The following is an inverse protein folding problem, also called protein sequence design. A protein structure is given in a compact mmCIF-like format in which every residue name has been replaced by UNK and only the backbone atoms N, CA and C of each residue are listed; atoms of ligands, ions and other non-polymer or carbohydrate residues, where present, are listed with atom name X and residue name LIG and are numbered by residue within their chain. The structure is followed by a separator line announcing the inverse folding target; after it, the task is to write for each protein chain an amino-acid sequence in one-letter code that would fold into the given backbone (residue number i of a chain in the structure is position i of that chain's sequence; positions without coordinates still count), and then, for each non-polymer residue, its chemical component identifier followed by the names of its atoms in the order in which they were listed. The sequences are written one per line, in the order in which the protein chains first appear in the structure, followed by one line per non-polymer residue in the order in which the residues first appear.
data_IF_051397849187
#
_entry.id   IF_051397849187
#
_cell.length_a   1.000
_cell.length_b   1.000
_cell.length_c   1.000
_cell.angle_alpha   90.00
_cell.angle_beta   90.00
_cell.angle_gamma   90.00
#
_symmetry.space_group_name_H-M   'P 1'
#
loop_
_entity.id
_entity.type
_entity.pdbx_description
1 polymer ?
#
# COMPACT_ATOMS: atom_id res chain seq x y z
N UNK A 1 -5.57 8.44 16.42
CA UNK A 1 -5.44 7.50 15.15
C UNK A 1 -6.05 6.27 15.19
N UNK A 2 -6.98 5.68 14.64
CA UNK A 2 -7.42 4.66 14.77
C UNK A 2 -6.34 3.43 13.21
N UNK A 3 -6.19 2.18 13.97
CA UNK A 3 -5.66 0.97 13.51
C UNK A 3 -5.18 1.10 12.41
N UNK A 4 -6.91 1.53 11.62
CA UNK A 4 -7.21 1.65 10.38
C UNK A 4 -6.59 2.85 9.21
N UNK A 5 -6.28 4.30 10.49
CA UNK A 5 -5.61 4.97 9.53
C UNK A 5 -3.98 4.77 9.63
N UNK A 6 -3.72 3.81 10.67
CA UNK A 6 -2.06 3.46 10.01
C UNK A 6 -1.82 3.05 9.01
N UNK A 7 -3.14 1.77 8.70
CA UNK A 7 -2.81 0.81 7.22
C UNK A 7 -2.79 1.76 6.48
N UNK A 8 -3.78 2.82 6.15
CA UNK A 8 -3.73 3.62 4.90
C UNK A 8 -3.06 4.62 4.86
N UNK A 9 -2.16 4.61 5.99
CA UNK A 9 -0.59 5.87 5.93
C UNK A 9 0.07 4.97 5.37
N UNK A 10 0.60 3.88 5.76
CA UNK A 10 1.45 3.04 5.26
C UNK A 10 0.87 2.51 3.94
N UNK A 11 -0.22 1.97 3.26
CA UNK A 11 -0.11 2.00 1.74
C UNK A 11 0.14 3.36 1.29
N UNK A 12 -0.43 4.31 1.52
CA UNK A 12 0.20 5.80 1.40
C UNK A 12 1.61 6.03 0.70
N UNK A 13 2.59 5.77 2.11
CA UNK A 13 3.70 5.56 2.10
C UNK A 13 4.52 4.65 1.28
N UNK A 14 3.64 3.15 1.09
CA UNK A 14 4.98 2.51 0.22
C UNK A 14 4.28 3.31 -1.16
N UNK A 15 3.26 3.42 -1.54
CA UNK A 15 2.74 3.86 -2.94
C UNK A 15 3.92 5.04 -3.57
N UNK A 16 4.43 5.94 -2.79
CA UNK A 16 5.11 6.78 -2.75
C UNK A 16 6.80 6.35 -3.51
N UNK A 17 6.99 5.20 -2.22
CA UNK A 17 7.89 4.73 -2.10
C UNK A 17 8.05 3.71 -3.48
N UNK A 18 7.63 2.83 -3.96
CA UNK A 18 7.43 1.60 -4.63
C UNK A 18 7.19 2.73 -6.51
N UNK A 19 6.45 3.80 -6.29
CA UNK A 19 6.10 4.33 -7.44
C UNK A 19 7.32 5.00 -8.99
N UNK A 20 8.36 4.85 -8.26
CA UNK A 20 9.25 5.05 -9.05
C UNK A 20 9.92 3.75 -9.63
N UNK A 21 9.51 2.38 -9.38
CA UNK A 21 9.99 1.30 -9.44
C UNK A 21 9.09 0.31 -10.22
N UNK A 22 7.68 0.99 -10.01
CA UNK A 22 6.70 0.44 -11.17
C UNK A 22 6.96 0.91 -12.47
N UNK A 23 6.57 -0.17 -13.44
CA UNK A 23 7.16 -0.15 -14.84
C UNK A 23 5.78 0.54 -15.78
N UNK A 24 4.42 0.31 -14.95
CA UNK A 24 3.15 0.36 -15.33
C UNK A 24 2.26 0.67 -13.86
N UNK A 25 1.66 2.20 -13.77
CA UNK A 25 0.33 2.22 -12.45
C UNK A 25 -0.49 1.30 -12.09
N UNK A 26 -1.07 0.32 -12.87
CA UNK A 26 -1.80 -0.61 -12.75
C UNK A 26 -0.94 -1.91 -11.89
N UNK A 27 0.76 -2.11 -12.08
CA UNK A 27 1.21 -3.21 -10.90
C UNK A 27 1.05 -2.23 -10.05
N UNK A 28 1.23 -0.94 -9.15
CA UNK A 28 1.51 -0.23 -8.28
C UNK A 28 0.67 -0.76 -6.80
N UNK A 29 -0.75 -1.23 -6.94
CA UNK A 29 -1.89 -1.96 -6.24
C UNK A 29 -1.19 -2.86 -5.56
N UNK A 30 -0.64 -3.98 -6.50
CA UNK A 30 -0.49 -5.28 -6.24
C UNK A 30 1.18 -5.44 -5.63
N UNK A 31 1.74 -4.70 -6.29
CA UNK A 31 3.20 -4.26 -5.35
C UNK A 31 3.08 -3.73 -4.18
N UNK A 32 2.10 -2.51 -3.51
CA UNK A 32 2.11 -2.39 -2.69
C UNK A 32 1.83 -3.57 -1.38
N UNK A 33 0.59 -4.03 -2.16
CA UNK A 33 -0.24 -5.54 -1.50
C UNK A 33 1.35 -6.49 -0.95
N UNK A 34 2.22 -6.90 -1.98
CA UNK A 34 2.93 -7.63 -1.96
C UNK A 34 4.05 -7.36 -0.59
N UNK A 35 4.40 -5.89 -0.87
CA UNK A 35 5.76 -5.16 -0.08
C UNK A 35 4.89 -5.09 1.68
N UNK A 36 3.16 -4.99 1.74
CA UNK A 36 2.63 -4.89 3.26
C UNK A 36 2.56 -6.53 3.71
N UNK A 37 2.70 -6.96 3.10
CA UNK A 37 2.44 -8.71 3.45
C UNK A 37 4.01 -9.41 3.42
N UNK A 38 5.11 -9.23 3.13
CA UNK A 38 6.46 -9.25 3.64
C UNK A 38 7.16 -8.25 4.41
N UNK A 39 6.47 -7.45 4.86
CA UNK A 39 6.92 -6.83 6.08
C UNK A 39 5.93 -7.34 7.18
N UNK A 40 4.75 -8.03 7.24
CA UNK A 40 3.90 -8.74 7.90
C UNK A 40 4.50 -9.73 8.09
N UNK A 41 5.63 -10.52 8.10
CA UNK A 41 6.14 -11.19 8.38
C UNK A 41 7.28 -11.16 9.27
N UNK A 42 7.51 -9.73 9.99
CA UNK A 42 8.57 -9.41 10.93
C UNK A 42 7.46 -8.37 11.89
N UNK A 43 6.32 -8.09 11.74
CA UNK A 43 5.26 -7.18 12.70
C UNK A 43 4.70 -8.11 13.65
N UNK A 44 5.40 -8.10 14.74
CA UNK A 44 4.10 -8.74 15.80
C UNK A 44 2.90 -8.57 15.87
N UNK A 45 1.98 -7.64 14.91
CA UNK A 45 0.81 -7.08 14.88
C UNK A 45 0.23 -6.90 13.37
N UNK A 46 0.30 -7.81 12.27
CA UNK A 46 0.33 -8.13 11.09
C UNK A 46 -0.97 -7.08 10.63
N UNK A 47 -0.89 -6.35 9.60
CA UNK A 47 -1.76 -5.04 9.12
C UNK A 47 -2.67 -6.41 8.15
N UNK A 48 -3.98 -6.36 8.34
CA UNK A 48 -4.84 -6.49 7.71
C UNK A 48 -5.17 -6.14 6.14
N UNK A 49 -4.84 -6.35 4.87
CA UNK A 49 -4.97 -5.76 3.71
C UNK A 49 -5.55 -6.34 2.60
N UNK A 50 -6.44 -6.60 1.46
CA UNK A 50 -6.18 -6.59 0.16
C UNK A 50 -6.07 -5.88 -0.42
N UNK A 51 -5.79 -5.97 -1.87
CA UNK A 51 -5.06 -5.68 -2.90
C UNK A 51 -6.00 -4.71 -3.40
N UNK A 52 -7.75 -4.67 -3.14
CA UNK A 52 -8.80 -3.71 -3.99
C UNK A 52 -8.28 -2.87 -2.35
N UNK A 53 -8.15 -2.79 -1.34
CA UNK A 53 -7.84 -1.71 -0.43
C UNK A 53 -6.34 -0.87 -0.84
N UNK A 54 -5.95 -1.31 -0.94
CA UNK A 54 -4.50 -1.06 -1.66
C UNK A 54 -5.20 -0.27 -2.65
N UNK A 55 -5.34 -0.72 -3.93
CA UNK A 55 -5.73 0.08 -4.87
C UNK A 55 -7.03 1.10 -4.74
N UNK A 56 -8.16 1.01 -3.95
CA UNK A 56 -8.72 2.68 -4.05
C UNK A 56 -8.22 3.45 -3.10
N UNK A 57 -6.87 3.43 -2.15
CA UNK A 57 -6.40 4.42 -0.93
C UNK A 57 -5.33 4.87 -2.31
N UNK A 58 -4.60 4.29 -3.25
CA UNK A 58 -3.65 5.16 -3.96
C UNK A 58 -4.57 5.24 -5.20
N UNK A 59 -5.56 5.04 -5.86
CA UNK A 59 -6.21 5.66 -6.92
C UNK A 59 -7.14 7.18 -6.44
N UNK A 60 -6.93 7.39 -5.10
CA UNK A 60 -7.48 8.54 -4.01
C UNK A 60 -6.16 9.39 -3.85
N UNK A 61 -5.20 8.84 -4.23
CA UNK A 61 -3.97 10.11 -3.76
C UNK A 61 -3.68 10.83 -5.17
N UNK A 62 -3.52 11.87 -4.96
CA UNK A 62 -3.43 13.04 -5.99
C UNK A 62 -2.35 12.91 -7.13
N UNK A 63 -1.39 12.29 -5.86
CA UNK A 63 -0.02 12.12 -6.81
C UNK A 63 0.00 11.32 -7.88
N UNK A 64 -1.13 10.56 -8.32
CA UNK A 64 -1.44 9.12 -8.89
C UNK A 64 -2.87 9.58 -9.71
N UNK A 65 -3.07 10.66 -10.11
CA UNK A 65 -4.25 11.32 -10.99
C UNK A 65 -3.80 12.16 -12.09
#
# INVERSE_FOLDING_TARGET
MTRRDEIDAEIRNQAVRLYPRCTALFELPTMVYWQIMQDNTLRHKPYRVSEEHCKKIILAMPEFD
#
